data_IF_032360854981
#
_entry.id   IF_032360854981
#
_cell.length_a   1.000
_cell.length_b   1.000
_cell.length_c   1.000
_cell.angle_alpha   90.00
_cell.angle_beta   90.00
_cell.angle_gamma   90.00
#
_symmetry.space_group_name_H-M   'P 1'
#
loop_
_entity.id
_entity.type
_entity.pdbx_description
1 polymer ?
#
# COMPACT_ATOMS: atom_id res chain seq x y z
N UNK A 1 3.62 -24.20 -0.95
CA UNK A 1 5.26 -23.59 -0.84
C UNK A 1 5.44 -22.18 -1.76
N UNK A 2 5.31 -20.98 -1.65
CA UNK A 2 5.49 -20.23 -2.61
C UNK A 2 7.23 -19.95 -2.52
N UNK A 3 7.50 -20.20 -4.04
CA UNK A 3 8.62 -20.29 -4.69
C UNK A 3 9.66 -18.70 -4.00
N UNK A 4 11.09 -18.57 -3.79
CA UNK A 4 11.79 -17.67 -3.50
C UNK A 4 11.18 -16.62 -4.24
N UNK A 5 10.90 -16.76 -5.56
CA UNK A 5 11.05 -15.12 -6.30
C UNK A 5 9.40 -14.70 -5.65
N UNK A 6 8.24 -15.22 -5.12
CA UNK A 6 7.04 -14.99 -4.75
C UNK A 6 7.45 -13.95 -3.62
N UNK A 7 8.59 -14.57 -2.44
CA UNK A 7 8.20 -13.74 -0.94
C UNK A 7 9.44 -13.15 -1.16
N UNK A 8 10.96 -12.62 -2.34
CA UNK A 8 11.02 -11.29 -2.62
C UNK A 8 10.14 -10.47 -3.25
N UNK A 9 9.27 -10.45 -4.03
CA UNK A 9 8.70 -9.29 -4.47
C UNK A 9 7.57 -9.27 -3.57
N UNK A 10 7.39 -9.59 -2.55
CA UNK A 10 6.67 -9.64 -1.65
C UNK A 10 7.50 -8.65 -0.78
N UNK A 11 8.12 -8.99 -0.43
CA UNK A 11 9.03 -7.94 0.72
C UNK A 11 9.36 -6.79 -0.34
N UNK A 12 9.93 -6.98 -1.03
CA UNK A 12 10.13 -5.88 -2.23
C UNK A 12 8.59 -4.32 -2.39
N UNK A 13 7.39 -5.30 -2.54
CA UNK A 13 6.09 -4.57 -2.29
C UNK A 13 5.94 -3.67 -1.33
N UNK A 14 6.37 -4.58 0.31
CA UNK A 14 6.10 -3.69 1.56
C UNK A 14 7.10 -2.74 1.30
N UNK A 15 8.62 -2.63 1.06
CA UNK A 15 9.43 -1.90 1.29
C UNK A 15 9.47 -0.64 0.30
N UNK A 16 8.32 -0.53 -1.18
CA UNK A 16 7.79 -0.04 -1.67
C UNK A 16 6.56 0.87 -1.00
N UNK A 17 5.53 0.41 -0.23
CA UNK A 17 4.33 0.69 0.22
C UNK A 17 5.19 1.43 1.74
N UNK A 18 5.96 0.47 2.35
CA UNK A 18 6.60 1.79 3.46
C UNK A 18 7.14 2.93 2.82
N UNK A 19 7.93 3.03 1.52
CA UNK A 19 8.88 3.90 1.21
C UNK A 19 7.99 5.69 1.11
N UNK A 20 6.31 5.11 0.36
CA UNK A 20 5.33 5.81 0.26
C UNK A 20 4.70 6.48 1.42
N UNK A 21 4.37 5.68 2.56
CA UNK A 21 3.60 6.11 3.64
C UNK A 21 4.92 7.11 4.15
N UNK A 22 6.29 6.61 4.45
CA UNK A 22 7.22 7.38 5.08
C UNK A 22 7.25 9.23 4.64
N UNK A 23 6.55 9.35 3.76
CA UNK A 23 6.71 10.75 3.17
C UNK A 23 5.41 11.44 3.31
N UNK A 24 4.13 10.76 3.83
CA UNK A 24 2.91 12.25 4.06
C UNK A 24 1.83 10.24 3.88
N UNK A 25 0.92 10.67 4.92
CA UNK A 25 -0.14 9.91 5.15
C UNK A 25 -1.31 10.08 4.13
N UNK A 26 -0.96 8.86 4.04
CA UNK A 26 -1.75 8.34 2.61
C UNK A 26 -2.87 7.32 2.52
N UNK A 27 -3.37 6.01 1.92
CA UNK A 27 -4.30 5.34 1.74
C UNK A 27 -4.23 4.72 0.78
N UNK A 28 -4.88 3.06 0.57
CA UNK A 28 -4.54 2.26 -0.26
C UNK A 28 -4.60 2.69 -2.03
N UNK A 29 -5.85 3.46 -2.06
CA UNK A 29 -6.12 3.91 -3.44
C UNK A 29 -4.36 4.93 -4.05
N UNK A 30 -4.35 6.01 -2.97
CA UNK A 30 -3.65 7.02 -3.29
C UNK A 30 -1.84 6.51 -3.54
N UNK A 31 -1.45 5.29 -2.45
CA UNK A 31 -0.19 4.38 -2.93
C UNK A 31 -0.09 3.69 -4.00
N UNK A 32 -1.72 3.00 -4.65
CA UNK A 32 -1.46 2.28 -5.68
C UNK A 32 -0.94 3.17 -7.28
N UNK A 33 -1.68 4.66 -6.83
CA UNK A 33 -1.77 5.79 -8.05
C UNK A 33 -0.14 6.10 -8.07
N UNK A 34 0.20 6.38 -6.28
CA UNK A 34 1.68 6.67 -6.94
C UNK A 34 2.58 5.59 -7.42
N UNK A 35 2.35 4.66 -7.13
CA UNK A 35 3.23 3.14 -7.58
C UNK A 35 3.64 3.77 -9.31
N UNK A 36 2.15 3.94 -10.07
CA UNK A 36 1.56 3.70 -11.21
C UNK A 36 2.53 5.39 -11.92
N UNK A 37 2.10 5.85 -11.08
CA UNK A 37 3.03 7.41 -11.30
C UNK A 37 4.51 7.45 -11.26
N UNK A 38 4.94 7.34 -9.89
CA UNK A 38 6.58 6.84 -10.65
C UNK A 38 6.91 6.18 -11.07
N UNK A 39 6.26 5.36 -11.94
CA UNK A 39 6.92 4.18 -12.82
C UNK A 39 6.41 4.12 -14.62
N UNK A 40 5.95 5.45 -14.46
CA UNK A 40 5.22 5.57 -16.15
C UNK A 40 4.55 4.87 -16.30
N UNK A 41 3.66 4.19 -15.38
CA UNK A 41 2.66 3.01 -15.65
C UNK A 41 3.07 1.65 -16.12
N UNK A 42 4.74 1.44 -16.11
CA UNK A 42 5.44 0.38 -15.52
C UNK A 42 4.73 -0.94 -14.67
N UNK A 43 4.15 -0.15 -13.72
CA UNK A 43 3.81 -1.08 -12.66
C UNK A 43 2.14 -0.59 -12.43
N UNK A 44 1.46 -1.16 -13.18
CA UNK A 44 0.06 -0.75 -12.62
C UNK A 44 -0.78 -1.97 -11.74
N UNK A 45 -0.61 -2.05 -10.30
CA UNK A 45 -0.90 -3.21 -9.65
C UNK A 45 -2.88 -2.61 -9.71
N UNK A 46 -3.46 -3.87 -9.08
CA UNK A 46 -4.56 -4.27 -8.74
C UNK A 46 -4.67 -4.47 -7.50
N UNK A 47 -5.96 -3.68 -6.39
CA UNK A 47 -6.28 -3.77 -5.45
C UNK A 47 -6.18 -5.09 -4.51
N UNK A 48 -6.18 -6.37 -5.38
CA UNK A 48 -5.92 -7.59 -4.74
C UNK A 48 -4.04 -7.87 -4.60
N UNK A 49 -3.44 -7.54 -5.28
CA UNK A 49 -2.09 -7.43 -5.25
C UNK A 49 -1.35 -6.36 -4.31
N UNK A 50 -2.10 -5.10 -3.84
CA UNK A 50 -1.70 -4.15 -3.26
C UNK A 50 -2.38 -4.38 -1.55
N UNK A 51 -3.57 -4.19 -1.57
CA UNK A 51 -3.68 -4.01 0.10
C UNK A 51 -3.02 -5.16 0.76
N UNK A 52 -3.05 -6.57 0.59
CA UNK A 52 -2.11 -7.46 1.57
C UNK A 52 -0.64 -6.69 1.82
N UNK A 53 0.25 -5.70 1.89
CA UNK A 53 0.95 -5.09 2.08
C UNK A 53 0.92 -4.27 2.92
N UNK A 54 0.05 -3.04 2.86
CA UNK A 54 -0.27 -2.45 4.03
C UNK A 54 -0.50 -3.32 5.47
N UNK A 55 -1.21 -4.39 5.18
CA UNK A 55 -2.17 -5.25 6.30
C UNK A 55 -1.11 -6.36 7.20
N UNK A 56 -0.05 -6.62 6.08
CA UNK A 56 1.29 -7.22 6.83
C UNK A 56 1.75 -6.32 7.54
N UNK A 57 2.53 -4.70 7.36
CA UNK A 57 3.28 -4.29 7.67
C UNK A 57 2.89 -3.90 9.20
N UNK A 58 1.11 -3.45 9.19
CA UNK A 58 0.36 -3.15 10.38
C UNK A 58 0.12 -4.30 11.14
N UNK A 59 0.24 -5.65 10.93
CA UNK A 59 0.54 -7.07 11.44
C UNK A 59 1.73 -7.05 12.44
N UNK A 60 2.93 -6.97 11.33
CA UNK A 60 4.48 -6.39 12.17
C UNK A 60 4.75 -5.35 12.46
N UNK A 61 3.32 -4.28 13.25
CA UNK A 61 3.34 -3.30 14.08
C UNK A 61 4.29 -2.28 13.74
N UNK A 62 4.83 -2.47 12.23
CA UNK A 62 5.75 -1.40 11.17
C UNK A 62 4.91 -0.15 10.64
N UNK A 63 3.39 -0.31 10.89
CA UNK A 63 2.74 1.40 10.25
C UNK A 63 1.90 1.07 11.43
N UNK A 64 1.05 2.30 12.07
CA UNK A 64 -0.38 2.18 12.02
C UNK A 64 -1.56 2.74 11.00
N UNK A 65 -2.62 2.64 11.18
CA UNK A 65 -3.59 3.14 10.33
C UNK A 65 -4.61 3.61 11.10
N UNK A 66 -5.16 4.79 10.48
CA UNK A 66 -6.03 5.36 11.06
C UNK A 66 -7.56 5.55 9.94
N UNK A 67 -8.90 4.74 10.48
CA UNK A 67 -10.08 4.95 9.73
C UNK A 67 -10.03 6.61 10.03
N UNK A 68 -10.48 7.16 8.55
CA UNK A 68 -11.12 8.44 7.92
C UNK A 68 -12.62 8.38 7.23
N UNK A 69 -13.67 9.34 7.90
CA UNK A 69 -14.46 9.79 6.70
C UNK A 69 -14.03 10.90 6.31
N UNK A 70 -14.10 11.16 4.59
CA UNK A 70 -13.70 12.05 4.30
C UNK A 70 -15.10 13.03 4.53
N UNK A 71 -14.83 14.31 3.90
CA UNK A 71 -16.31 15.24 4.69
C UNK A 71 -17.16 14.59 3.59
N UNK A 72 -18.32 14.76 3.77
CA UNK A 72 -19.29 14.53 2.86
C UNK A 72 -20.19 13.29 2.52
N UNK A 73 -20.11 12.85 1.19
CA UNK A 73 -20.67 11.38 0.87
C UNK A 73 -19.18 10.69 0.60
N UNK A 74 -18.17 10.97 1.05
CA UNK A 74 -16.52 9.91 0.63
C UNK A 74 -17.24 8.55 1.33
N UNK A 75 -16.18 7.65 0.85
CA UNK A 75 -16.21 6.39 1.55
C UNK A 75 -15.28 6.53 2.31
N UNK A 76 -15.47 5.71 3.58
CA UNK A 76 -14.57 5.44 4.27
C UNK A 76 -13.01 4.72 3.81
N UNK A 77 -12.26 5.85 4.53
CA UNK A 77 -11.19 4.91 3.88
C UNK A 77 -10.16 4.84 5.17
N UNK A 78 -8.39 3.81 4.90
CA UNK A 78 -7.82 3.70 5.89
C UNK A 78 -6.43 4.73 5.57
N UNK A 79 -6.36 5.49 6.39
CA UNK A 79 -4.86 6.29 6.15
C UNK A 79 -3.67 5.37 7.13
N UNK A 80 -2.66 5.95 6.59
CA UNK A 80 -1.24 5.02 6.86
C UNK A 80 -0.23 6.47 7.14
#
# INVERSE_FOLDING_TARGET
>A
MSGPDKELLRGTLDLVVLSIISRQSTYGYAIMNSIKEQTEGRIDLKEGSLYPAPYRLEDAEAIEGVWEKPEGRGVLRKYY
#
